data_IF_625196716152
#
_entry.id   IF_625196716152
#
_cell.length_a   1.000
_cell.length_b   1.000
_cell.length_c   1.000
_cell.angle_alpha   90.00
_cell.angle_beta   90.00
_cell.angle_gamma   90.00
#
_symmetry.space_group_name_H-M   'P 1'
#
loop_
_entity.id
_entity.type
_entity.pdbx_description
1 polymer ?
#
# COMPACT_ATOMS: atom_id res chain seq x y z
N UNK A 1 0.69 -20.23 -27.49
CA UNK A 1 1.75 -20.22 -25.73
C UNK A 1 1.51 -18.77 -25.60
N UNK A 2 1.27 -18.42 -24.03
CA UNK A 2 1.05 -17.13 -23.41
C UNK A 2 2.28 -16.42 -23.67
N UNK A 3 2.27 -15.39 -23.83
CA UNK A 3 4.10 -14.71 -23.80
C UNK A 3 4.38 -14.56 -22.76
N UNK A 4 5.74 -15.23 -22.43
CA UNK A 4 5.78 -15.45 -21.11
C UNK A 4 6.07 -13.83 -19.84
N UNK A 5 6.42 -12.83 -20.77
CA UNK A 5 6.72 -11.29 -20.31
C UNK A 5 5.29 -10.82 -19.71
N UNK A 6 4.27 -11.44 -20.08
CA UNK A 6 3.02 -11.35 -20.02
C UNK A 6 2.68 -11.58 -18.69
N UNK A 7 3.10 -13.00 -18.12
CA UNK A 7 3.37 -13.55 -17.17
C UNK A 7 4.06 -12.83 -16.10
N UNK A 8 5.17 -12.73 -16.24
CA UNK A 8 5.64 -12.26 -15.00
C UNK A 8 5.53 -10.93 -15.18
N UNK A 9 5.00 -9.60 -15.90
CA UNK A 9 4.56 -8.55 -15.52
C UNK A 9 2.96 -9.00 -14.58
N UNK A 10 2.47 -9.26 -14.76
CA UNK A 10 1.08 -10.15 -14.23
C UNK A 10 1.47 -10.43 -12.63
N UNK A 11 2.92 -11.26 -12.78
CA UNK A 11 2.40 -11.72 -11.36
C UNK A 11 3.43 -10.39 -10.39
N UNK A 12 4.58 -9.84 -10.85
CA UNK A 12 4.98 -8.81 -10.43
C UNK A 12 3.73 -7.79 -9.77
N UNK A 13 2.66 -7.37 -10.80
CA UNK A 13 1.47 -6.30 -10.10
C UNK A 13 1.21 -7.27 -9.24
N UNK A 14 0.94 -8.73 -9.21
CA UNK A 14 -0.07 -9.09 -8.32
C UNK A 14 0.82 -9.17 -6.96
N UNK A 15 2.21 -9.49 -6.68
CA UNK A 15 3.31 -9.39 -5.55
C UNK A 15 3.05 -7.93 -5.22
N UNK A 16 2.59 -6.62 -5.24
CA UNK A 16 3.08 -5.03 -5.84
C UNK A 16 1.53 -5.12 -4.84
N UNK A 17 0.43 -5.52 -5.24
CA UNK A 17 -0.86 -5.05 -4.65
C UNK A 17 -0.84 -6.03 -3.34
N UNK A 18 -0.61 -6.76 -3.12
CA UNK A 18 -0.26 -8.25 -1.76
C UNK A 18 0.78 -7.03 -1.13
N UNK A 19 1.47 -6.58 -1.15
CA UNK A 19 2.97 -5.63 -0.35
C UNK A 19 1.86 -4.41 0.09
N UNK A 20 1.24 -3.72 -0.88
CA UNK A 20 0.42 -2.67 -0.35
C UNK A 20 -0.72 -2.93 0.27
N UNK A 21 -1.60 -4.14 -0.06
CA UNK A 21 -2.65 -4.36 1.37
C UNK A 21 -1.89 -4.80 2.32
N UNK A 22 -0.69 -5.82 2.37
CA UNK A 22 0.00 -5.50 3.46
C UNK A 22 0.32 -4.85 4.73
N UNK A 23 1.38 -3.86 3.51
CA UNK A 23 1.18 -2.09 4.61
C UNK A 23 -0.09 -1.52 5.05
N UNK A 24 -1.10 -1.43 4.42
CA UNK A 24 -2.23 -0.81 5.00
C UNK A 24 -3.04 -1.60 6.01
N UNK A 25 -2.65 -3.00 6.02
CA UNK A 25 -3.53 -3.49 7.05
C UNK A 25 -3.04 -3.38 8.50
N UNK A 26 -1.62 -3.10 8.35
CA UNK A 26 -0.29 -3.28 9.59
C UNK A 26 -0.97 -1.71 10.49
N UNK A 27 -0.59 -0.39 9.51
CA UNK A 27 -1.37 0.69 9.78
C UNK A 27 -2.80 0.47 10.97
N UNK A 28 -3.81 0.12 10.39
CA UNK A 28 -5.11 -0.14 11.12
C UNK A 28 -4.75 -0.14 12.64
N UNK A 29 -4.43 -1.21 12.90
CA UNK A 29 -4.02 -1.71 14.41
C UNK A 29 -3.59 -0.50 15.34
N UNK A 30 -2.36 -0.18 15.24
CA UNK A 30 -2.12 1.11 15.75
C UNK A 30 -2.43 2.23 15.74
N UNK A 31 -3.21 2.81 14.93
CA UNK A 31 -4.35 3.83 14.93
C UNK A 31 -5.13 3.29 15.43
N UNK A 32 -6.13 2.11 15.78
CA UNK A 32 -7.45 2.10 16.37
C UNK A 32 -6.92 2.18 18.04
N UNK A 33 -5.91 1.26 18.23
CA UNK A 33 -5.39 1.52 19.52
C UNK A 33 -4.73 2.63 20.06
N UNK A 34 -3.77 3.66 19.33
CA UNK A 34 -4.31 4.71 19.89
C UNK A 34 -5.31 6.18 19.27
N UNK A 35 -6.36 5.88 19.23
CA UNK A 35 -7.27 6.78 19.19
C UNK A 35 -8.54 6.28 19.73
N UNK A 36 -8.49 4.77 20.40
CA UNK A 36 -9.03 3.93 21.20
C UNK A 36 -8.72 4.47 22.56
N UNK A 37 -8.04 3.04 22.64
CA UNK A 37 -6.87 3.13 24.05
C UNK A 37 -6.11 3.85 24.87
N UNK A 38 -5.88 4.78 23.84
CA UNK A 38 -4.72 6.21 24.64
C UNK A 38 -5.53 6.84 24.94
N UNK A 39 -6.85 6.73 24.73
CA UNK A 39 -7.31 8.37 24.95
C UNK A 39 -7.78 8.97 26.22
N UNK A 40 -8.03 7.91 27.54
CA UNK A 40 -7.94 7.59 28.79
C UNK A 40 -6.49 8.50 29.19
N UNK A 41 -4.89 8.73 28.60
CA UNK A 41 -4.05 9.29 28.41
C UNK A 41 -3.88 10.46 27.79
N UNK A 42 -4.48 12.05 28.78
CA UNK A 42 -4.26 13.15 28.81
C UNK A 42 -2.93 13.26 28.94
N UNK A 43 -2.19 13.87 27.77
CA UNK A 43 -0.51 14.83 28.23
C UNK A 43 -0.44 14.74 27.10
N UNK A 44 1.01 15.70 26.91
CA UNK A 44 1.62 15.98 25.49
C UNK A 44 2.20 15.26 25.21
N UNK A 45 2.70 14.21 26.04
CA UNK A 45 3.63 12.98 25.44
C UNK A 45 2.74 12.16 24.41
N UNK A 46 1.72 11.80 25.19
CA UNK A 46 0.60 11.03 24.26
C UNK A 46 -0.09 11.92 23.21
N UNK A 47 -0.20 13.02 23.10
CA UNK A 47 -0.47 13.73 21.77
C UNK A 47 1.28 13.87 20.79
N UNK A 48 2.17 14.09 21.62
CA UNK A 48 3.18 13.59 20.40
C UNK A 48 3.42 11.75 19.53
N UNK A 49 3.07 10.97 20.62
CA UNK A 49 2.80 9.89 19.83
C UNK A 49 1.91 9.38 19.09
N UNK A 50 0.96 9.99 19.47
CA UNK A 50 -0.46 9.99 18.33
C UNK A 50 -0.49 10.22 17.05
N UNK A 51 0.61 11.90 17.56
CA UNK A 51 1.12 12.66 15.56
C UNK A 51 2.04 11.83 15.33
N UNK A 52 3.03 11.01 15.96
CA UNK A 52 3.77 9.82 15.26
C UNK A 52 3.16 9.28 14.32
N UNK A 53 1.92 8.36 15.25
CA UNK A 53 1.07 7.02 14.78
C UNK A 53 0.23 7.71 13.35
N UNK A 54 -0.01 8.74 13.28
CA UNK A 54 -0.91 9.41 12.62
C UNK A 54 -0.05 10.03 11.47
N UNK A 55 1.41 10.43 11.50
CA UNK A 55 2.41 10.29 10.39
C UNK A 55 2.70 9.01 9.84
N UNK A 56 3.17 7.89 10.97
CA UNK A 56 3.11 6.87 9.66
C UNK A 56 2.15 6.01 9.26
N UNK A 57 1.29 6.17 9.20
CA UNK A 57 -0.51 6.29 9.04
C UNK A 57 -0.31 6.59 7.05
N UNK A 58 0.05 7.85 7.47
CA UNK A 58 -0.18 8.73 6.17
C UNK A 58 1.24 8.27 5.24
N UNK A 59 2.55 8.00 6.07
CA UNK A 59 3.27 7.43 4.95
C UNK A 59 3.22 6.03 4.35
N UNK A 60 2.34 5.24 4.75
CA UNK A 60 2.30 3.93 4.59
C UNK A 60 1.66 4.22 3.72
N UNK A 61 0.25 4.74 3.56
CA UNK A 61 -1.05 4.62 2.86
C UNK A 61 -0.36 5.45 1.54
N UNK A 62 0.83 6.27 1.34
CA UNK A 62 1.87 7.20 0.36
C UNK A 62 2.26 6.06 -0.54
N UNK A 63 3.15 4.91 0.49
CA UNK A 63 4.04 3.83 0.05
C UNK A 63 2.93 2.68 -0.59
N UNK A 64 1.85 2.36 -0.16
CA UNK A 64 0.89 1.44 -0.54
C UNK A 64 -0.10 1.75 -1.76
N UNK A 65 -0.05 3.36 -2.12
CA UNK A 65 -0.11 3.46 -3.20
C UNK A 65 0.32 3.84 -4.33
N UNK A 66 2.05 3.81 -3.89
CA UNK A 66 3.05 3.84 -5.06
C UNK A 66 2.95 2.64 -5.49
N UNK A 67 3.12 2.12 -4.51
CA UNK A 67 3.11 0.16 -5.31
C UNK A 67 1.72 -0.41 -6.18
N UNK A 68 0.43 0.25 -5.56
CA UNK A 68 -0.28 0.16 -6.42
C UNK A 68 -0.27 0.53 -8.26
N UNK A 69 -0.02 1.34 -8.03
CA UNK A 69 -0.05 2.91 -8.97
C UNK A 69 1.13 1.93 -10.15
N UNK A 70 2.46 1.62 -9.67
CA UNK A 70 3.00 0.63 -10.05
C UNK A 70 2.90 -0.95 -10.89
N UNK A 71 2.18 -1.47 -9.87
CA UNK A 71 1.62 -2.93 -10.19
C UNK A 71 0.49 -2.33 -11.34
N UNK A 72 -0.59 -0.96 -11.09
CA UNK A 72 -1.75 -0.61 -12.62
C UNK A 72 -0.58 -0.51 -13.86
N UNK A 73 0.43 0.24 -13.76
CA UNK A 73 1.33 0.35 -15.20
C UNK A 73 1.83 -1.13 -15.43
N UNK A 74 2.80 -1.75 -14.55
CA UNK A 74 2.82 -3.30 -14.84
C UNK A 74 1.48 -4.32 -15.65
N UNK A 75 0.75 -3.77 -15.08
CA UNK A 75 -0.86 -4.54 -15.89
C UNK A 75 -1.18 -3.99 -16.91
N UNK A 76 -0.63 -2.83 -17.37
CA UNK A 76 -1.27 -1.65 -18.70
C UNK A 76 0.01 -2.26 -19.68
N UNK A 77 1.15 -2.55 -19.29
CA UNK A 77 2.28 -2.53 -20.35
C UNK A 77 1.53 -4.15 -20.83
N UNK A 78 1.56 -5.46 -19.79
CA UNK A 78 1.07 -6.33 -20.20
C UNK A 78 0.16 -6.92 -21.06
N UNK A 79 -1.13 -5.88 -21.00
CA UNK A 79 -2.39 -5.72 -21.62
C UNK A 79 -1.49 -4.87 -23.13
N UNK A 80 -0.66 -4.16 -23.05
CA UNK A 80 -0.10 -3.21 -24.44
C UNK A 80 1.04 -4.27 -25.33
N UNK A 81 1.39 -4.92 -25.16
CA UNK A 81 2.21 -6.43 -24.95
C UNK A 81 0.85 -7.77 -25.90
N UNK A 82 -0.15 -7.67 -25.27
CA UNK A 82 -1.13 -8.45 -25.25
C UNK A 82 -1.81 -8.07 -26.46
N UNK A 83 -1.99 -6.56 -26.89
CA UNK A 83 -2.63 -6.06 -28.18
C UNK A 83 -1.96 -4.91 -28.70
N UNK A 84 -0.41 -5.33 -29.16
CA UNK A 84 0.53 -4.49 -29.95
C UNK A 84 -0.30 -3.73 -31.11
N UNK A 85 -1.55 -3.07 -31.27
CA UNK A 85 -2.18 -2.33 -32.30
C UNK A 85 -2.68 -1.28 -31.86
N UNK A 86 -1.84 -0.45 -31.77
CA UNK A 86 -2.11 1.17 -32.65
C UNK A 86 -1.11 1.41 -33.75
#
# INVERSE_FOLDING_TARGET
MGNPDIQELNTRAASLRSLADYIDSMVDQPNTQSTTAMKTWAGPNADDVRGKLKSWRTKCGTVAKALRDEAHKATQDAKDLQNPKK
#
